data_IF_897144634653
#
_entry.id   IF_897144634653
#
_cell.length_a   1.000
_cell.length_b   1.000
_cell.length_c   1.000
_cell.angle_alpha   90.00
_cell.angle_beta   90.00
_cell.angle_gamma   90.00
#
_symmetry.space_group_name_H-M   'P 1'
#
loop_
_entity.id
_entity.type
_entity.pdbx_description
1 polymer ?
#
# COMPACT_ATOMS: atom_id res chain seq x y z
N UNK A 1 -19.03 -9.00 2.13
CA UNK A 1 -18.74 -7.34 1.52
C UNK A 1 -17.77 -7.40 0.60
N UNK A 2 -16.54 -6.98 1.01
CA UNK A 2 -15.34 -7.14 0.38
C UNK A 2 -14.68 -7.92 -0.47
N UNK A 3 -14.75 -9.02 -0.66
CA UNK A 3 -14.97 -10.49 -1.18
C UNK A 3 -16.00 -10.44 -2.89
N UNK A 4 -17.07 -9.94 -2.07
CA UNK A 4 -18.33 -10.05 -3.03
C UNK A 4 -18.04 -8.35 -4.66
N UNK A 5 -17.14 -7.57 -3.38
CA UNK A 5 -16.53 -6.51 -4.60
C UNK A 5 -15.21 -6.59 -5.42
N UNK A 6 -14.32 -7.67 -5.00
CA UNK A 6 -13.50 -7.95 -5.37
C UNK A 6 -12.93 -8.70 -6.54
N UNK A 7 -14.12 -10.34 -5.79
CA UNK A 7 -14.83 -11.06 -6.97
C UNK A 7 -14.92 -11.03 -8.79
N UNK A 8 -15.53 -9.62 -8.34
CA UNK A 8 -15.63 -9.35 -9.75
C UNK A 8 -14.70 -8.31 -10.57
N UNK A 9 -13.72 -7.73 -9.68
CA UNK A 9 -12.43 -7.36 -10.44
C UNK A 9 -11.47 -8.16 -11.38
N UNK A 10 -10.85 -7.12 -12.11
CA UNK A 10 -10.36 -8.55 -12.93
C UNK A 10 -8.55 -8.49 -12.16
N UNK A 11 -7.79 -9.71 -12.54
CA UNK A 11 -6.49 -10.15 -12.67
C UNK A 11 -6.11 -9.04 -13.04
N UNK A 12 -6.23 -8.25 -13.75
CA UNK A 12 -5.31 -6.89 -14.45
C UNK A 12 -6.83 -6.01 -14.58
N UNK A 13 -6.96 -5.02 -13.51
CA UNK A 13 -7.57 -4.16 -13.00
C UNK A 13 -7.57 -2.89 -13.95
N UNK A 14 -8.93 -2.61 -14.68
CA UNK A 14 -9.13 -1.30 -15.10
C UNK A 14 -8.87 -0.39 -14.08
N UNK A 15 -8.08 0.78 -14.48
CA UNK A 15 -8.27 2.02 -13.52
C UNK A 15 -8.23 3.47 -14.23
N UNK A 16 -9.07 4.57 -14.18
CA UNK A 16 -9.26 5.44 -14.81
C UNK A 16 -8.27 6.55 -13.94
N UNK A 17 -7.64 7.82 -15.10
CA UNK A 17 -6.73 8.84 -14.55
C UNK A 17 -8.36 9.79 -13.62
N UNK A 18 -8.25 10.36 -13.19
CA UNK A 18 -6.81 11.22 -12.61
C UNK A 18 -6.51 9.78 -11.71
N UNK A 19 -5.52 9.76 -10.97
CA UNK A 19 -4.90 8.91 -10.30
C UNK A 19 -3.96 9.16 -9.29
N UNK A 20 -3.86 9.00 -8.34
CA UNK A 20 -2.48 8.80 -7.65
C UNK A 20 -1.75 7.47 -6.93
N UNK A 21 -1.05 7.03 -7.41
CA UNK A 21 -0.43 5.64 -7.76
C UNK A 21 0.44 5.75 -6.19
N UNK A 22 0.71 4.77 -5.41
CA UNK A 22 1.55 4.33 -4.20
C UNK A 22 1.75 3.48 -4.05
N UNK A 23 3.14 2.51 -3.29
CA UNK A 23 3.23 1.72 -3.27
C UNK A 23 3.18 0.88 -1.98
N UNK A 24 4.56 0.58 -1.18
CA UNK A 24 4.66 -0.38 -0.12
C UNK A 24 4.22 0.68 1.15
N UNK A 25 3.46 0.23 2.29
CA UNK A 25 3.14 0.69 3.33
C UNK A 25 3.41 0.07 4.41
N UNK A 26 3.27 -1.24 4.67
CA UNK A 26 4.01 -2.14 5.71
C UNK A 26 3.52 -1.58 7.13
N UNK A 27 2.61 -1.67 7.39
CA UNK A 27 1.79 -1.26 9.01
C UNK A 27 2.32 0.05 9.27
N UNK A 28 2.84 1.08 8.65
CA UNK A 28 3.34 2.32 8.60
C UNK A 28 1.98 3.37 8.38
N UNK A 29 0.80 2.64 9.85
CA UNK A 29 -0.10 3.35 9.47
C UNK A 29 -0.61 5.43 9.89
N UNK A 30 0.16 5.84 10.35
CA UNK A 30 0.82 7.54 10.78
C UNK A 30 1.61 7.80 9.51
N UNK A 31 2.50 7.05 8.91
CA UNK A 31 2.78 7.76 7.30
C UNK A 31 1.88 7.42 5.81
N UNK A 32 0.75 6.11 6.32
CA UNK A 32 -0.37 6.53 5.34
C UNK A 32 -1.09 7.59 5.80
N UNK A 33 -1.78 8.32 6.84
CA UNK A 33 -2.41 9.11 7.15
C UNK A 33 -1.54 10.63 6.66
N UNK A 34 0.17 10.56 6.45
CA UNK A 34 0.36 12.02 5.56
C UNK A 34 0.43 11.67 3.61
N UNK A 35 0.37 10.09 3.86
CA UNK A 35 -0.01 10.35 2.39
C UNK A 35 -1.23 10.66 2.09
N UNK A 36 -2.37 10.43 3.15
CA UNK A 36 -3.49 10.86 2.74
C UNK A 36 -3.73 12.33 3.00
N UNK A 37 -2.62 13.36 3.46
CA UNK A 37 -2.90 14.49 3.68
C UNK A 37 -1.86 15.84 2.66
N UNK A 38 -1.40 14.82 1.77
CA UNK A 38 -0.48 14.88 1.01
C UNK A 38 -1.10 15.11 -0.48
N UNK A 39 -1.35 13.56 -1.11
CA UNK A 39 -2.15 13.40 -2.43
C UNK A 39 -3.54 13.75 -2.36
N UNK A 40 -4.09 14.47 -1.29
CA UNK A 40 -5.58 14.52 -0.92
C UNK A 40 -6.43 13.40 -0.37
N UNK A 41 -7.62 13.59 0.11
CA UNK A 41 -8.55 12.13 1.06
C UNK A 41 -9.23 11.98 -0.11
N UNK A 42 -9.33 10.51 0.15
CA UNK A 42 -10.19 9.60 -0.44
C UNK A 42 -12.05 9.89 0.32
N UNK A 43 -13.30 10.15 -0.77
CA UNK A 43 -13.04 10.23 -1.91
C UNK A 43 -12.60 10.74 -3.18
N UNK A 44 -12.28 12.44 -2.72
CA UNK A 44 -12.07 13.25 -3.40
C UNK A 44 -10.89 13.10 -4.04
N UNK A 45 -9.53 12.50 -3.87
CA UNK A 45 -8.61 11.70 -4.84
C UNK A 45 -8.74 10.21 -5.31
N UNK A 46 -8.75 9.76 -6.48
CA UNK A 46 -8.46 7.99 -6.60
C UNK A 46 -7.48 7.85 -6.65
N UNK A 47 -7.30 6.83 -5.66
CA UNK A 47 -6.12 6.00 -5.53
C UNK A 47 -5.99 4.54 -6.08
N UNK A 48 -4.78 4.67 -6.45
CA UNK A 48 -3.84 3.18 -6.91
C UNK A 48 -3.03 2.39 -5.80
N UNK A 49 -3.14 1.59 -5.05
CA UNK A 49 -2.53 0.98 -4.10
C UNK A 49 -1.97 -0.14 -4.63
N UNK A 50 -0.12 -0.33 -4.63
CA UNK A 50 0.06 -1.61 -5.51
C UNK A 50 0.34 -2.84 -4.89
N UNK A 51 0.30 -2.59 -3.72
CA UNK A 51 0.51 -3.88 -2.32
C UNK A 51 1.37 -4.04 -1.15
N UNK A 52 1.65 -5.01 -0.53
CA UNK A 52 2.44 -4.94 0.35
C UNK A 52 2.43 -3.71 1.82
N UNK A 53 0.92 -4.21 2.29
CA UNK A 53 0.42 -3.02 3.35
C UNK A 53 0.32 -3.97 4.76
N UNK A 54 0.99 -5.22 4.96
CA UNK A 54 0.98 -5.77 6.32
C UNK A 54 2.79 -5.97 6.58
N UNK A 55 2.61 -6.56 7.57
CA UNK A 55 3.94 -6.96 7.82
C UNK A 55 4.93 -5.58 8.15
N UNK A 56 6.34 -5.64 8.71
CA UNK A 56 7.54 -5.01 9.31
C UNK A 56 6.88 -4.00 10.41
N UNK A 57 5.75 -3.22 10.44
CA UNK A 57 5.08 -1.99 11.10
C UNK A 57 4.43 -2.36 12.04
N UNK A 58 4.00 -2.11 13.19
CA UNK A 58 3.27 -2.09 14.25
C UNK A 58 1.86 -2.05 13.86
N UNK A 59 1.16 -1.52 12.97
CA UNK A 59 0.11 -1.20 12.85
C UNK A 59 -0.60 -1.31 11.14
N UNK A 60 0.05 -2.97 11.31
CA UNK A 60 -0.52 -3.68 9.85
C UNK A 60 -1.99 -3.97 9.92
N UNK A 61 -2.99 -4.21 10.82
CA UNK A 61 -4.02 -3.96 11.34
C UNK A 61 -5.01 -2.78 10.62
N UNK A 62 -4.88 -1.82 11.41
CA UNK A 62 -5.42 -0.72 11.23
C UNK A 62 -5.07 0.22 9.69
N UNK A 63 -3.84 -0.23 9.12
CA UNK A 63 -3.79 -0.20 7.27
C UNK A 63 -4.38 -0.49 7.07
N UNK A 64 -4.07 -2.24 6.81
CA UNK A 64 -5.34 -2.85 5.86
C UNK A 64 -6.85 -3.06 5.77
N UNK A 65 -7.07 -2.84 7.52
CA UNK A 65 -9.00 -2.51 7.88
C UNK A 65 -9.29 -0.91 7.22
N UNK A 66 -8.76 0.01 7.28
CA UNK A 66 -8.69 1.36 7.10
C UNK A 66 -8.67 1.20 5.21
N UNK A 67 -7.82 0.84 4.60
CA UNK A 67 -7.80 0.23 2.84
C UNK A 67 -8.84 -0.30 2.27
N UNK A 68 -9.02 -1.55 3.11
CA UNK A 68 -10.40 -2.39 2.95
C UNK A 68 -11.63 -1.69 3.23
N UNK A 69 -11.36 -1.22 4.02
CA UNK A 69 -12.70 -0.10 4.39
C UNK A 69 -13.46 1.07 3.37
N UNK A 70 -12.24 1.58 2.73
CA UNK A 70 -12.41 2.50 1.98
C UNK A 70 -12.56 1.69 0.69
N UNK A 71 -12.28 0.83 0.10
CA UNK A 71 -12.61 -0.45 -1.01
C UNK A 71 -14.15 -0.72 -0.85
N UNK A 72 -14.28 -0.94 0.03
CA UNK A 72 -16.15 -1.22 0.58
C UNK A 72 -16.51 -0.10 0.35
N UNK A 73 -16.05 0.92 0.58
CA UNK A 73 -17.14 2.05 1.08
C UNK A 73 -17.35 3.05 -0.37
N UNK A 74 -16.14 3.45 -1.28
CA UNK A 74 -15.72 3.76 -2.17
C UNK A 74 -15.14 2.81 -3.72
N UNK A 75 -15.71 1.60 -4.00
CA UNK A 75 -14.82 0.34 -5.15
C UNK A 75 -14.14 1.15 -6.34
N UNK A 76 -14.70 2.09 -7.06
CA UNK A 76 -14.31 2.81 -8.08
C UNK A 76 -13.53 4.23 -7.84
N UNK A 77 -13.02 4.48 -6.38
CA UNK A 77 -11.94 5.14 -6.17
C UNK A 77 -10.62 5.26 -5.82
N UNK A 78 -10.33 3.27 -5.05
CA UNK A 78 -9.45 3.17 -4.85
C UNK A 78 -9.87 1.81 -5.00
N UNK A 79 -8.29 1.27 -5.66
CA UNK A 79 -7.77 0.04 -5.99
C UNK A 79 -6.42 -0.62 -5.04
N UNK A 80 -7.18 -1.59 -4.51
CA UNK A 80 -5.61 -2.42 -3.95
C UNK A 80 -5.26 -3.96 -4.19
N UNK A 81 -4.19 -3.72 -5.04
CA UNK A 81 -3.26 -4.96 -5.73
C UNK A 81 -2.86 -5.71 -4.34
N UNK A 82 -2.48 -6.78 -4.89
CA UNK A 82 -1.75 -8.04 -4.18
C UNK A 82 -0.51 -7.73 -4.16
N UNK A 83 0.54 -7.75 -3.28
CA UNK A 83 1.73 -7.54 -2.97
C UNK A 83 2.22 -8.69 -2.56
N UNK A 84 3.36 -9.09 -2.29
CA UNK A 84 3.93 -10.66 -1.83
C UNK A 84 3.53 -10.84 -0.45
N UNK A 85 3.56 -9.59 0.50
CA UNK A 85 3.38 -9.69 1.69
C UNK A 85 1.71 -9.92 2.06
N UNK A 86 1.47 -10.11 1.30
CA UNK A 86 -0.56 -10.34 1.17
C UNK A 86 -0.99 -12.08 1.11
N UNK A 87 0.31 -12.39 1.96
CA UNK A 87 0.39 -14.11 1.53
C UNK A 87 0.52 -15.16 3.02
N UNK A 88 -0.02 -16.10 2.97
CA UNK A 88 0.12 -16.73 4.36
C UNK A 88 1.36 -16.81 4.96
N UNK A 89 2.00 -17.75 3.79
CA UNK A 89 3.84 -17.80 4.27
C UNK A 89 4.76 -16.53 4.88
N UNK A 90 4.36 -15.39 4.21
CA UNK A 90 4.99 -14.42 4.62
C UNK A 90 4.34 -13.57 5.83
N UNK A 91 3.16 -13.63 5.88
CA UNK A 91 2.55 -12.91 7.60
C UNK A 91 2.64 -13.74 8.78
N UNK A 92 3.06 -15.02 8.51
CA UNK A 92 3.71 -16.10 9.55
C UNK A 92 4.65 -15.73 10.29
N UNK A 93 5.84 -14.64 9.58
CA UNK A 93 7.56 -14.90 9.40
C UNK A 93 7.40 -12.94 9.89
N UNK A 94 7.33 -12.22 9.10
CA UNK A 94 7.44 -10.61 9.04
C UNK A 94 6.37 -9.72 9.99
N UNK A 95 5.46 -10.38 10.65
CA UNK A 95 4.85 -9.48 11.95
C UNK A 95 3.18 -9.71 12.05
N UNK A 96 2.82 -9.75 11.05
CA UNK A 96 1.25 -9.60 10.81
C UNK A 96 -0.04 -10.61 11.70
N UNK A 97 0.86 -11.90 11.32
CA UNK A 97 0.23 -12.69 12.32
C UNK A 97 0.20 -12.68 13.46
N UNK A 98 1.71 -12.44 14.06
CA UNK A 98 1.66 -11.47 15.73
C UNK A 98 0.98 -10.76 16.58
N UNK A 99 0.83 -9.82 15.00
CA UNK A 99 -0.21 -8.43 15.18
C UNK A 99 -1.55 -8.62 15.13
N UNK A 100 -1.84 -9.73 14.69
CA UNK A 100 -3.57 -9.97 14.77
C UNK A 100 -3.67 -10.93 16.24
N UNK A 101 -2.73 -11.72 16.73
CA UNK A 101 -2.72 -12.62 17.82
C UNK A 101 -2.56 -11.92 18.97
N UNK A 102 -1.80 -10.86 18.91
CA UNK A 102 -1.59 -9.83 20.28
C UNK A 102 -3.09 -8.92 20.25
N UNK A 103 -3.43 -8.47 18.97
CA UNK A 103 -4.05 -7.61 19.24
C UNK A 103 -5.47 -7.91 19.76
N UNK A 104 -6.00 -9.33 19.32
CA UNK A 104 -6.98 -10.31 19.17
C UNK A 104 -7.68 -11.70 20.31
N UNK A 105 -5.94 -11.91 20.27
CA UNK A 105 -5.95 -12.99 21.48
C UNK A 105 -6.18 -14.14 20.32
N UNK A 106 -6.46 -14.03 19.06
CA UNK A 106 -6.67 -14.97 18.05
C UNK A 106 -6.74 -15.02 16.99
N UNK A 107 -5.89 -16.21 16.01
CA UNK A 107 -5.88 -15.89 14.72
C UNK A 107 -6.90 -15.72 13.44
N UNK A 108 -8.41 -15.55 14.23
CA UNK A 108 -9.49 -15.39 13.09
C UNK A 108 -9.39 -14.07 12.16
N UNK A 109 -8.14 -13.08 12.89
CA UNK A 109 -8.85 -11.86 11.79
C UNK A 109 -7.26 -12.13 11.22
N UNK A 110 -6.43 -12.61 11.27
CA UNK A 110 -5.06 -12.97 10.37
C UNK A 110 -5.53 -13.77 9.56
N UNK A 111 -6.52 -15.17 9.67
CA UNK A 111 -7.00 -15.82 8.73
C UNK A 111 -8.66 -14.57 7.36
N UNK A 112 -9.40 -14.24 8.58
CA UNK A 112 -10.11 -13.57 7.65
C UNK A 112 -9.63 -12.24 6.67
N UNK A 113 -8.21 -12.10 6.87
CA UNK A 113 -7.35 -10.94 6.02
C UNK A 113 -6.71 -11.79 4.68
N UNK A 114 -6.09 -12.84 5.02
CA UNK A 114 -5.58 -13.83 4.38
C UNK A 114 -6.21 -14.56 3.54
N UNK A 115 -7.86 -14.72 4.16
CA UNK A 115 -8.66 -15.33 3.16
C UNK A 115 -9.22 -13.99 2.17
N UNK A 116 -9.22 -12.88 2.57
CA UNK A 116 -9.85 -11.58 1.62
C UNK A 116 -8.32 -11.63 0.68
N UNK A 117 -7.04 -11.97 0.50
CA UNK A 117 -5.88 -11.35 0.02
C UNK A 117 -5.94 -12.50 -1.47
N UNK A 118 -6.60 -13.83 -0.82
CA UNK A 118 -6.80 -14.48 -2.31
C UNK A 118 -7.46 -13.72 -3.27
N UNK A 119 -8.30 -12.52 -3.33
CA UNK A 119 -9.21 -11.98 -3.86
C UNK A 119 -8.61 -10.75 -4.70
N UNK A 120 -7.53 -10.29 -4.24
CA UNK A 120 -6.90 -9.56 -4.59
C UNK A 120 -6.49 -9.11 -5.76
N UNK A 121 -6.71 -8.13 -6.89
CA UNK A 121 -6.00 -8.24 -7.90
C UNK A 121 -4.52 -8.00 -8.28
N UNK A 122 -4.08 -9.05 -9.33
CA UNK A 122 -2.45 -8.84 -9.27
C UNK A 122 -1.93 -7.99 -9.81
N UNK A 123 -2.19 -6.90 -11.18
CA UNK A 123 -2.39 -5.78 -11.59
C UNK A 123 -3.72 -4.86 -11.96
N UNK A 124 -2.64 -3.83 -12.33
CA UNK A 124 -3.45 -2.88 -12.66
C UNK A 124 -3.12 -2.34 -14.17
N UNK A 125 -4.34 -1.55 -14.79
CA UNK A 125 -3.66 -0.98 -16.05
C UNK A 125 -4.39 0.45 -15.81
N UNK A 126 -3.74 1.47 -16.19
CA UNK A 126 -4.02 2.90 -15.93
C UNK A 126 -4.12 3.41 -17.13
N UNK A 127 -5.91 3.56 -17.50
CA UNK A 127 -6.19 4.42 -18.87
C UNK A 127 -6.25 3.55 -20.09
N UNK A 128 -5.74 2.10 -20.58
CA UNK A 128 -5.62 1.68 -21.19
C UNK A 128 -4.93 1.44 -22.70
N UNK A 129 -4.43 2.66 -22.69
CA UNK A 129 -3.07 2.86 -23.44
C UNK A 129 -1.91 2.03 -23.55
N UNK A 130 -1.83 1.03 -23.92
CA UNK A 130 -0.65 -0.05 -23.66
C UNK A 130 1.15 0.33 -23.94
N UNK A 131 1.71 1.26 -23.07
CA UNK A 131 2.76 1.97 -22.97
C UNK A 131 3.76 2.21 -21.32
N UNK A 132 4.62 3.04 -21.36
CA UNK A 132 5.71 2.48 -20.49
C UNK A 132 6.90 3.51 -20.30
N UNK A 133 7.26 3.48 -18.88
CA UNK A 133 8.23 4.85 -18.57
C UNK A 133 9.68 5.35 -18.16
N UNK A 134 10.92 3.74 -17.14
CA UNK A 134 12.40 3.99 -17.45
C UNK A 134 12.80 2.89 -18.20
N UNK A 135 14.10 2.61 -18.98
CA UNK A 135 14.39 1.69 -19.46
C UNK A 135 13.98 1.79 -20.87
N UNK A 136 14.70 3.18 -21.55
CA UNK A 136 14.09 4.34 -22.51
C UNK A 136 13.18 5.00 -22.48
N UNK A 137 12.51 4.79 -21.38
CA UNK A 137 11.12 5.38 -20.83
C UNK A 137 10.41 3.65 -21.23
N UNK A 138 10.68 3.05 -20.25
CA UNK A 138 9.42 2.02 -20.52
C UNK A 138 8.57 1.31 -18.45
N UNK A 139 9.56 1.05 -17.64
CA UNK A 139 9.09 0.99 -15.87
C UNK A 139 9.50 1.59 -15.33
N UNK A 140 8.04 1.94 -14.15
CA UNK A 140 8.25 2.81 -13.04
C UNK A 140 8.63 2.14 -11.74
N UNK A 141 9.29 2.74 -10.47
CA UNK A 141 9.60 1.96 -9.08
C UNK A 141 8.80 3.06 -8.61
N UNK A 142 7.91 2.96 -7.46
CA UNK A 142 7.23 4.36 -6.54
C UNK A 142 6.91 3.24 -5.13
N UNK A 143 7.50 3.77 -3.83
CA UNK A 143 7.84 3.16 -2.88
C UNK A 143 7.39 3.85 -1.59
N UNK A 144 6.70 3.89 -0.89
CA UNK A 144 5.26 4.65 -0.13
C UNK A 144 5.46 4.71 1.25
N UNK A 145 6.40 3.87 2.16
CA UNK A 145 7.00 3.88 3.23
C UNK A 145 8.26 4.43 3.64
N UNK A 146 7.89 5.34 3.96
CA UNK A 146 9.09 6.56 4.47
C UNK A 146 9.90 5.94 6.08
N UNK A 147 11.38 6.20 5.72
CA UNK A 147 12.21 5.38 6.61
C UNK A 147 11.81 4.05 7.28
N UNK A 148 11.80 3.36 5.83
CA UNK A 148 11.13 1.49 6.20
C UNK A 148 12.35 0.83 7.19
N UNK A 149 10.94 -0.03 7.85
CA UNK A 149 11.46 -0.78 9.17
C UNK A 149 12.03 0.10 10.27
N UNK A 150 12.18 1.33 10.49
CA UNK A 150 12.63 2.53 11.31
C UNK A 150 13.99 2.63 11.12
N UNK A 151 14.61 2.16 10.23
CA UNK A 151 16.17 2.23 9.81
C UNK A 151 16.59 2.38 8.69
N UNK A 152 16.54 2.33 7.35
CA UNK A 152 16.31 2.57 6.35
C UNK A 152 16.43 4.13 5.82
N UNK A 153 16.04 4.89 6.35
CA UNK A 153 16.31 6.51 6.50
C UNK A 153 15.64 7.30 4.98
N UNK A 154 14.99 6.05 4.07
CA UNK A 154 14.60 6.59 2.87
C UNK A 154 13.18 7.75 3.00
N UNK A 155 13.31 8.57 1.86
CA UNK A 155 12.27 8.86 1.11
C UNK A 155 11.10 8.43 1.05
N UNK A 156 9.96 8.43 1.09
CA UNK A 156 8.54 8.06 0.57
C UNK A 156 8.28 8.58 -0.67
N UNK A 157 7.93 8.20 -1.87
CA UNK A 157 7.11 9.30 -3.02
C UNK A 157 5.61 8.16 -3.45
N UNK A 158 5.23 9.02 -3.97
CA UNK A 158 3.73 8.93 -4.37
C UNK A 158 3.82 9.12 -6.00
N UNK A 159 2.95 9.04 -6.86
CA UNK A 159 2.91 9.26 -8.37
C UNK A 159 1.50 9.74 -8.75
N UNK A 160 1.34 11.34 -9.08
CA UNK A 160 -0.23 11.65 -9.78
C UNK A 160 0.41 11.47 -11.13
N UNK A 161 -1.25 11.07 -11.42
CA UNK A 161 -1.26 11.24 -12.88
C UNK A 161 -2.46 12.23 -13.25
N UNK A 162 -2.69 13.13 -14.21
CA UNK A 162 -3.18 13.57 -14.53
C UNK A 162 -4.73 13.13 -15.58
N UNK A 163 -5.38 14.08 -15.88
CA UNK A 163 -6.51 13.78 -16.83
C UNK A 163 -5.90 13.58 -18.22
N UNK A 164 -4.69 13.56 -18.62
CA UNK A 164 -4.41 13.40 -19.71
C UNK A 164 -2.96 12.64 -19.81
N UNK A 165 -2.84 11.75 -18.22
CA UNK A 165 -1.10 10.55 -18.25
C UNK A 165 0.04 11.29 -18.25
N UNK A 166 -0.28 12.63 -18.11
CA UNK A 166 1.23 13.32 -17.44
C UNK A 166 1.34 13.27 -15.91
N UNK A 167 2.66 12.87 -15.68
CA UNK A 167 2.87 12.63 -14.45
C UNK A 167 3.57 13.59 -13.63
N UNK A 168 3.08 13.44 -11.94
CA UNK A 168 4.14 13.92 -11.02
C UNK A 168 4.47 12.86 -10.00
N UNK A 169 5.81 13.79 -9.63
CA UNK A 169 5.97 13.03 -7.90
C UNK A 169 5.71 13.28 -6.94
N UNK A 170 5.06 12.78 -5.88
CA UNK A 170 5.43 13.78 -4.60
C UNK A 170 5.91 12.89 -3.56
N UNK A 171 6.94 13.43 -3.26
CA UNK A 171 8.18 12.73 -2.10
C UNK A 171 7.60 13.15 -0.60
N UNK A 172 7.61 12.62 -0.05
CA UNK A 172 7.19 12.65 1.48
C UNK A 172 8.86 12.45 2.66
N UNK A 173 8.46 12.76 3.79
CA UNK A 173 9.51 12.60 5.19
C UNK A 173 8.34 11.54 5.91
N UNK A 174 8.95 10.90 7.20
CA UNK A 174 8.55 10.03 8.20
C UNK A 174 7.34 10.99 8.82
N UNK A 175 6.39 10.36 9.51
CA UNK A 175 5.35 11.80 10.10
C UNK A 175 5.54 11.55 11.93
N UNK A 176 5.70 13.20 12.29
CA UNK A 176 6.31 13.29 13.39
C UNK A 176 5.75 12.49 14.46
N UNK A 177 6.83 11.73 14.95
CA UNK A 177 6.31 10.99 16.12
C UNK A 177 6.71 11.40 17.18
N UNK A 178 5.70 11.23 18.64
CA UNK A 178 5.70 11.64 20.19
C UNK A 178 6.12 10.78 20.58
N UNK A 179 7.21 10.39 20.65
CA UNK A 179 7.91 9.93 22.37
C UNK A 179 8.50 8.81 21.74
N UNK A 180 8.86 8.02 20.69
CA UNK A 180 9.53 7.01 20.56
C UNK A 180 11.40 7.10 20.35
N UNK A 181 11.82 6.49 20.70
CA UNK A 181 13.56 6.87 20.55
C UNK A 181 14.49 6.75 19.33
N UNK A 182 15.33 7.37 19.15
CA UNK A 182 15.99 7.24 18.16
C UNK A 182 17.09 6.09 17.72
N UNK A 183 16.41 5.48 17.01
CA UNK A 183 17.31 4.03 16.74
C UNK A 183 18.18 4.46 15.95
N UNK A 184 19.29 3.66 15.98
CA UNK A 184 20.45 3.81 15.26
C UNK A 184 20.87 3.48 13.58
N UNK A 185 21.44 4.16 12.91
CA UNK A 185 21.01 4.02 11.10
C UNK A 185 22.20 2.79 10.95
N UNK A 186 21.80 1.55 10.32
CA UNK A 186 22.35 0.88 9.37
C UNK A 186 21.33 0.24 8.58
N UNK A 187 21.66 0.75 7.27
CA UNK A 187 20.88 0.37 6.35
C UNK A 187 21.34 -0.93 6.01
N UNK A 188 20.77 -2.90 5.90
CA UNK A 188 21.11 -3.55 5.59
C UNK A 188 21.39 -3.95 4.12
N UNK A 189 22.39 -4.86 3.74
CA UNK A 189 23.07 -4.92 2.59
C UNK A 189 22.45 -5.25 1.36
N UNK A 190 20.67 -5.82 1.48
CA UNK A 190 19.91 -6.35 0.71
C UNK A 190 19.16 -4.94 0.13
N UNK A 191 19.58 -3.84 0.28
CA UNK A 191 19.12 -2.27 0.07
C UNK A 191 20.05 -2.06 -1.23
N UNK A 192 21.24 -2.31 -1.47
CA UNK A 192 21.54 -2.01 -2.37
C UNK A 192 21.98 -2.62 -3.95
#
# INVERSE_FOLDING_TARGET
QAKEILTKESNVQEVRCPVTVCGDVHGQFHDLMELFRIGGKSPDTNYLFMGDYVDRGYYSVETVTLLVALKVRYPERITILRGNHESRQITQVYGFYDECLRKYGNANVWKCFTDLFDYLPLTALVDGQGYNWCHDRNVVTIFSAPNYCYRCGNQAAIMELDDTLKYSFLQFDPAPRRGEPHVTRRTPDYFL
#
